data_IF_520719970796
#
_entry.id   IF_520719970796
#
_cell.length_a   1.000
_cell.length_b   1.000
_cell.length_c   1.000
_cell.angle_alpha   90.00
_cell.angle_beta   90.00
_cell.angle_gamma   90.00
#
_symmetry.space_group_name_H-M   'P 1'
#
loop_
_entity.id
_entity.type
_entity.pdbx_description
1 polymer ?
#
# COMPACT_ATOMS: atom_id res chain seq x y z
N UNK A 1 -17.75 5.68 -3.65
CA UNK A 1 -16.50 4.85 -3.00
C UNK A 1 -15.60 5.11 -4.22
N UNK A 2 -15.52 5.35 -5.41
CA UNK A 2 -14.05 5.74 -6.34
C UNK A 2 -13.20 6.48 -5.52
N UNK A 3 -13.76 7.93 -5.00
CA UNK A 3 -12.72 8.59 -4.67
C UNK A 3 -12.25 8.39 -3.20
N UNK A 4 -12.93 7.44 -2.64
CA UNK A 4 -12.26 6.60 -1.28
C UNK A 4 -11.05 5.72 -1.93
N UNK A 5 -11.60 4.79 -3.15
CA UNK A 5 -10.20 3.95 -3.05
C UNK A 5 -9.26 4.45 -3.43
N UNK A 6 -9.03 5.76 -4.63
CA UNK A 6 -8.13 6.50 -5.08
C UNK A 6 -7.23 7.35 -3.87
N UNK A 7 -8.10 7.70 -2.88
CA UNK A 7 -7.61 8.82 -1.99
C UNK A 7 -7.00 7.72 -0.92
N UNK A 8 -7.23 6.08 -0.71
CA UNK A 8 -6.30 4.91 0.19
C UNK A 8 -5.19 4.41 -0.71
N UNK A 9 -5.41 4.44 -1.84
CA UNK A 9 -4.45 4.28 -3.05
C UNK A 9 -2.94 5.33 -2.80
N UNK A 10 -3.38 6.97 -2.64
CA UNK A 10 -2.58 7.96 -2.62
C UNK A 10 -2.25 7.79 -1.30
N UNK A 11 -2.60 7.78 -0.42
CA UNK A 11 -2.54 8.02 1.04
C UNK A 11 -1.70 6.67 0.97
N UNK A 12 -1.52 5.08 1.07
CA UNK A 12 -0.96 4.30 1.17
C UNK A 12 0.51 4.28 0.53
N UNK A 13 0.87 4.77 -1.15
CA UNK A 13 1.85 5.49 -1.72
C UNK A 13 2.79 6.02 -0.56
N UNK A 14 2.11 7.45 -0.49
CA UNK A 14 2.99 8.47 0.75
C UNK A 14 3.29 8.18 1.91
N UNK A 15 2.74 6.72 2.54
CA UNK A 15 3.26 6.00 3.94
C UNK A 15 4.42 4.96 3.30
N UNK A 16 4.28 4.48 2.20
CA UNK A 16 5.74 3.52 1.17
C UNK A 16 6.30 4.44 1.11
N UNK A 17 6.25 5.52 0.50
CA UNK A 17 7.50 7.05 0.30
C UNK A 17 8.58 7.35 1.84
N UNK A 18 7.67 7.87 2.78
CA UNK A 18 7.92 7.61 4.36
C UNK A 18 9.01 6.63 4.72
N UNK A 19 8.61 5.43 4.47
CA UNK A 19 9.01 4.25 5.10
C UNK A 19 10.05 3.78 4.00
N UNK A 20 10.29 4.51 3.25
CA UNK A 20 11.67 4.21 2.07
C UNK A 20 12.62 5.30 2.56
N UNK A 21 12.00 6.37 2.91
CA UNK A 21 12.62 7.42 3.54
C UNK A 21 13.40 7.46 5.03
N UNK A 22 13.07 6.22 6.11
CA UNK A 22 13.81 5.83 7.32
C UNK A 22 15.25 5.68 6.61
N UNK A 23 15.78 6.08 8.06
CA UNK A 23 17.24 5.26 7.69
C UNK A 23 17.38 3.73 8.93
N UNK A 24 17.90 2.75 8.03
CA UNK A 24 18.01 1.46 8.83
C UNK A 24 19.30 1.58 9.93
N UNK A 25 19.91 2.21 9.57
CA UNK A 25 21.56 2.37 10.73
C UNK A 25 21.48 3.90 11.03
N UNK A 26 21.11 4.37 12.22
CA UNK A 26 21.81 5.68 12.79
C UNK A 26 22.95 5.65 13.77
N UNK A 27 24.09 6.82 13.86
CA UNK A 27 25.20 6.20 15.09
C UNK A 27 24.65 5.67 16.10
N UNK A 28 25.48 4.47 16.50
CA UNK A 28 25.56 3.45 17.77
C UNK A 28 24.08 2.49 17.52
N UNK A 29 23.77 2.35 16.05
CA UNK A 29 22.99 1.32 15.65
C UNK A 29 23.79 -0.17 15.71
N UNK A 30 23.39 -0.73 16.36
CA UNK A 30 24.23 -2.63 17.07
C UNK A 30 23.08 -2.85 15.47
N UNK A 31 24.25 -4.35 15.11
CA UNK A 31 23.38 -5.07 14.02
C UNK A 31 22.69 -5.85 14.38
N UNK A 32 21.77 -6.31 15.66
CA UNK A 32 20.55 -6.21 15.80
C UNK A 32 19.21 -5.24 15.72
N UNK A 33 19.80 -4.53 16.75
CA UNK A 33 18.73 -3.33 15.70
C UNK A 33 19.00 -2.90 14.21
N UNK A 34 20.06 -2.81 13.33
CA UNK A 34 19.46 -2.97 12.18
C UNK A 34 18.88 -3.82 11.64
N UNK A 35 18.54 -5.12 12.11
CA UNK A 35 18.13 -6.49 11.69
C UNK A 35 16.70 -5.96 11.56
N UNK A 36 16.38 -5.74 13.67
CA UNK A 36 15.26 -5.58 13.42
C UNK A 36 14.65 -4.99 12.68
N UNK A 37 15.08 -3.52 12.60
CA UNK A 37 14.87 -2.58 11.87
C UNK A 37 14.15 -2.57 10.45
N UNK A 38 15.12 -3.86 9.41
CA UNK A 38 15.05 -4.15 8.37
C UNK A 38 13.63 -5.04 8.32
N UNK A 39 13.52 -5.97 9.31
CA UNK A 39 12.28 -7.02 9.50
C UNK A 39 11.04 -6.07 9.36
N UNK A 40 10.57 -5.16 10.53
CA UNK A 40 9.89 -4.34 10.55
C UNK A 40 9.90 -3.28 9.84
N UNK A 41 10.96 -2.44 8.69
CA UNK A 41 10.30 -2.20 7.77
C UNK A 41 9.79 -2.87 6.26
N UNK A 42 10.01 -4.26 6.24
CA UNK A 42 9.51 -5.23 5.26
C UNK A 42 7.99 -5.68 5.57
N UNK A 43 7.97 -5.77 6.88
CA UNK A 43 6.78 -6.23 7.25
C UNK A 43 5.22 -5.06 6.92
N UNK A 44 6.03 -3.91 7.25
CA UNK A 44 5.67 -2.87 6.97
C UNK A 44 4.77 -2.80 5.27
N UNK A 45 5.75 -2.73 4.62
CA UNK A 45 6.24 -2.42 3.12
C UNK A 45 4.98 -3.75 2.77
N UNK A 46 5.26 -4.97 3.07
CA UNK A 46 4.75 -5.91 2.45
C UNK A 46 2.80 -6.01 3.29
N UNK A 47 2.59 -5.56 4.34
CA UNK A 47 1.64 -5.29 4.76
C UNK A 47 0.77 -3.93 3.67
N UNK A 48 1.58 -3.19 3.34
CA UNK A 48 0.72 -2.07 2.85
C UNK A 48 0.41 -2.21 1.21
N UNK A 49 1.45 -3.35 0.67
CA UNK A 49 1.22 -3.83 -0.72
C UNK A 49 0.26 -4.65 -0.69
N UNK A 50 -0.14 -5.75 0.28
CA UNK A 50 -1.14 -6.37 0.44
C UNK A 50 -2.74 -5.78 0.30
N UNK A 51 -2.60 -4.65 1.14
CA UNK A 51 -3.63 -3.91 1.34
C UNK A 51 -4.39 -2.89 -0.78
N UNK A 52 -3.01 -2.89 -0.54
CA UNK A 52 -2.98 -1.89 -1.92
C UNK A 52 -3.36 -3.26 -3.35
N UNK A 53 -2.96 -4.19 -3.56
CA UNK A 53 -3.05 -5.23 -3.42
C UNK A 53 -5.33 -5.84 -3.83
N UNK A 54 -5.44 -5.42 -2.24
CA UNK A 54 -7.20 -5.77 -2.22
C UNK A 54 -8.51 -4.68 -2.78
N UNK A 55 -7.11 -3.11 -2.53
CA UNK A 55 -7.77 -1.85 -2.99
C UNK A 55 -8.31 -2.23 -4.27
N UNK A 56 -7.04 -2.60 -5.16
CA UNK A 56 -7.17 -2.79 -6.53
C UNK A 56 -8.35 -3.85 -6.99
N UNK A 57 -8.41 -4.67 -6.41
CA UNK A 57 -9.61 -5.87 -7.13
C UNK A 57 -10.75 -4.99 -6.57
N UNK A 58 -11.10 -4.10 -5.66
CA UNK A 58 -12.29 -3.33 -5.42
C UNK A 58 -12.67 -2.15 -6.47
N UNK A 59 -11.18 -1.86 -6.71
CA UNK A 59 -11.44 -0.52 -7.88
C UNK A 59 -12.20 -1.66 -8.91
N UNK A 60 -11.47 -2.70 -9.78
CA UNK A 60 -11.87 -2.97 -10.41
C UNK A 60 -13.11 -3.52 -10.33
N UNK A 61 -13.42 -4.00 -9.06
CA UNK A 61 -14.93 -4.53 -9.16
C UNK A 61 -16.10 -3.36 -9.45
N UNK A 62 -15.65 -2.06 -8.84
CA UNK A 62 -16.33 -1.09 -9.01
C UNK A 62 -16.51 -0.96 -10.47
N UNK A 63 -15.92 -0.89 -11.02
CA UNK A 63 -15.79 -0.18 -12.53
C UNK A 63 -16.13 -1.44 -13.43
N UNK A 64 -16.38 -2.59 -13.07
CA UNK A 64 -17.13 -3.98 -13.83
C UNK A 64 -18.85 -3.62 -13.64
N UNK A 65 -19.07 -2.90 -12.20
CA UNK A 65 -20.14 -3.16 -11.92
C UNK A 65 -20.88 -1.38 -12.24
N UNK A 66 -19.98 -0.34 -12.61
CA UNK A 66 -20.21 0.34 -13.28
C UNK A 66 -20.62 0.01 -14.97
N UNK A 67 -19.85 0.01 -15.47
CA UNK A 67 -19.87 -0.70 -17.32
C UNK A 67 -21.20 -1.56 -17.10
N UNK A 68 -21.60 -2.69 -15.89
CA UNK A 68 -22.83 -3.45 -16.79
C UNK A 68 -23.97 -2.24 -16.12
N UNK A 69 -23.94 -1.29 -15.17
CA UNK A 69 -25.14 -0.14 -15.76
C UNK A 69 -25.27 0.50 -16.38
N UNK A 70 -23.80 0.74 -17.25
CA UNK A 70 -23.82 1.24 -18.25
C UNK A 70 -24.49 0.66 -19.71
N UNK A 71 -24.74 -0.30 -19.40
CA UNK A 71 -25.04 -1.39 -20.47
C UNK A 71 -23.77 -2.18 -21.63
N UNK A 72 -22.63 -1.66 -21.33
CA UNK A 72 -21.50 -1.70 -22.07
C UNK A 72 -20.57 -3.35 -21.59
N UNK A 73 -21.16 -3.87 -20.76
CA UNK A 73 -20.90 -5.70 -20.16
C UNK A 73 -22.11 -6.06 -19.96
N UNK A 74 -22.43 -7.49 -20.63
CA UNK A 74 -23.90 -7.94 -19.67
C UNK A 74 -23.66 -8.86 -18.67
#
# INVERSE_FOLDING_TARGET
MDKRLKIFTESSLRHLEAIDGLPINVEDTSEEQATRNREKRKALVDGIQTLLNKNDKHVRRLEEYRKRLDGEIL
#
